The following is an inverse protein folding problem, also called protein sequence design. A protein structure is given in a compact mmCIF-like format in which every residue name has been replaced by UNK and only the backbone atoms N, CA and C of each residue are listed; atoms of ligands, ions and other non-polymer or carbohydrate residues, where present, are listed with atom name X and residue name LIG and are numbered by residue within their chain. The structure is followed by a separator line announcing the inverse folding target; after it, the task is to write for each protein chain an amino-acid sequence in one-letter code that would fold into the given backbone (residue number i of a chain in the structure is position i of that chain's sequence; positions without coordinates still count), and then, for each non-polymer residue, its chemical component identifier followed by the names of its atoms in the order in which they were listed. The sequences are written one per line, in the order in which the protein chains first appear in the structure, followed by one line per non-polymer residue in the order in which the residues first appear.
data_IF_667687414071
#
_entry.id   IF_667687414071
#
_cell.length_a   1.000
_cell.length_b   1.000
_cell.length_c   1.000
_cell.angle_alpha   90.00
_cell.angle_beta   90.00
_cell.angle_gamma   90.00
#
_symmetry.space_group_name_H-M   'P 1'
#
loop_
_entity.id
_entity.type
_entity.pdbx_description
1 polymer ?
#
# COMPACT_ATOMS: atom_id res chain seq x y z
N UNK A 1 35.50 36.18 46.53
CA UNK A 1 34.33 36.36 45.84
C UNK A 1 33.89 35.79 44.55
N UNK A 2 32.93 35.40 44.50
CA UNK A 2 32.31 34.29 43.16
C UNK A 2 31.98 35.73 42.32
N UNK A 3 32.82 34.89 41.09
CA UNK A 3 32.13 34.75 39.74
C UNK A 3 30.37 34.72 38.70
N UNK A 4 30.13 35.14 37.99
CA UNK A 4 28.61 35.21 37.52
C UNK A 4 29.19 35.04 36.05
N UNK A 5 28.60 33.82 35.60
CA UNK A 5 28.91 33.35 33.61
C UNK A 5 27.89 34.12 33.53
N UNK A 6 27.77 34.68 32.06
CA UNK A 6 26.82 34.77 31.40
C UNK A 6 26.25 33.84 30.92
N UNK A 7 25.15 32.94 30.63
CA UNK A 7 24.69 31.90 30.52
C UNK A 7 23.67 32.09 29.31
N UNK A 8 23.88 32.07 28.03
CA UNK A 8 23.01 32.36 26.97
C UNK A 8 21.66 31.47 26.84
N UNK A 9 20.94 32.20 26.20
CA UNK A 9 19.36 31.71 26.42
C UNK A 9 19.03 30.99 25.08
N UNK A 10 19.08 29.57 24.37
CA UNK A 10 18.77 29.44 23.21
C UNK A 10 17.22 29.39 23.27
N UNK A 11 16.44 29.67 22.18
CA UNK A 11 14.77 29.40 22.40
C UNK A 11 14.93 28.33 21.99
N UNK A 12 13.81 28.10 23.14
CA UNK A 12 13.56 26.43 22.88
C UNK A 12 12.11 26.64 21.96
N UNK A 13 11.95 26.26 21.16
CA UNK A 13 10.84 25.77 19.68
C UNK A 13 9.89 24.83 21.17
N UNK A 14 9.05 25.32 21.28
CA UNK A 14 7.59 24.72 21.91
C UNK A 14 6.87 23.81 20.41
N UNK A 15 7.00 22.71 20.44
CA UNK A 15 5.94 21.84 19.65
C UNK A 15 4.89 22.37 20.02
N UNK A 16 3.64 22.94 19.56
CA UNK A 16 2.53 22.82 19.48
C UNK A 16 1.49 21.89 19.29
N UNK A 17 1.48 21.06 20.30
CA UNK A 17 0.88 19.93 19.79
C UNK A 17 -0.59 20.23 20.34
N UNK A 18 -1.44 20.72 19.10
CA UNK A 18 -2.97 21.00 18.77
C UNK A 18 -3.77 19.92 19.44
N UNK A 19 -4.24 19.66 20.41
CA UNK A 19 -5.15 18.52 20.78
C UNK A 19 -6.52 19.05 20.30
N UNK A 20 -6.78 20.15 19.26
CA UNK A 20 -8.03 20.35 18.76
C UNK A 20 -7.99 20.64 17.18
N UNK A 21 -7.00 20.58 16.45
CA UNK A 21 -6.97 20.02 14.87
C UNK A 21 -7.59 18.99 14.55
N UNK A 22 -8.58 19.09 13.19
CA UNK A 22 -8.77 18.33 12.58
C UNK A 22 -7.69 17.40 11.80
N UNK A 23 -7.66 16.10 11.89
CA UNK A 23 -6.86 15.23 11.04
C UNK A 23 -6.72 15.62 9.59
N UNK A 24 -5.40 15.72 9.68
CA UNK A 24 -5.44 16.15 7.87
C UNK A 24 -4.20 14.63 7.18
N UNK A 25 -4.49 14.03 5.86
CA UNK A 25 -3.75 13.19 5.39
C UNK A 25 -2.14 14.27 4.74
N UNK A 26 -1.49 13.59 4.94
CA UNK A 26 0.05 13.60 5.00
C UNK A 26 0.15 13.71 2.95
N UNK A 27 -0.05 13.19 2.27
CA UNK A 27 -0.60 13.14 1.39
C UNK A 27 -1.64 12.93 0.09
N UNK A 28 -2.07 13.83 -0.85
CA UNK A 28 -3.20 13.23 -1.32
C UNK A 28 -2.71 12.24 -2.98
N UNK A 29 -2.76 11.43 -3.26
CA UNK A 29 -2.22 10.54 -4.42
C UNK A 29 -2.37 9.11 -4.39
N UNK A 30 -1.70 8.63 -5.32
CA UNK A 30 -1.60 7.01 -5.11
C UNK A 30 -0.15 6.45 -5.10
N UNK A 31 0.26 5.39 -4.11
CA UNK A 31 1.99 4.87 -3.68
C UNK A 31 1.85 3.93 -4.59
N UNK A 32 2.12 3.83 -6.19
CA UNK A 32 2.82 2.61 -7.00
C UNK A 32 3.15 1.90 -6.36
N UNK A 33 4.52 2.68 -6.02
CA UNK A 33 6.00 1.56 -6.01
C UNK A 33 6.44 1.92 -3.89
N UNK A 34 7.19 1.06 -4.00
CA UNK A 34 8.06 1.20 -2.33
C UNK A 34 9.20 2.76 -2.42
N UNK A 35 9.39 2.75 -3.40
CA UNK A 35 10.02 4.37 -3.94
C UNK A 35 8.70 5.57 -3.37
N UNK A 36 7.96 5.23 -3.86
CA UNK A 36 7.13 6.64 -3.64
C UNK A 36 6.77 6.58 -2.39
N UNK A 37 6.58 5.72 -1.44
CA UNK A 37 6.20 5.54 0.11
C UNK A 37 7.53 6.08 0.48
N UNK A 38 8.98 5.30 0.28
CA UNK A 38 10.07 6.07 0.97
C UNK A 38 10.66 7.94 1.00
N UNK A 39 9.84 8.43 -0.42
CA UNK A 39 9.87 9.38 -0.78
C UNK A 39 9.22 10.24 0.62
N UNK A 40 7.85 10.07 0.65
CA UNK A 40 6.92 10.38 1.84
C UNK A 40 7.51 10.29 3.69
N UNK A 41 8.09 9.21 3.64
CA UNK A 41 8.95 8.75 5.14
C UNK A 41 9.79 9.77 4.67
N UNK A 42 10.86 10.19 4.08
CA UNK A 42 11.67 11.10 4.11
C UNK A 42 11.27 12.47 3.92
N UNK A 43 10.29 12.72 3.35
CA UNK A 43 9.48 14.40 3.49
C UNK A 43 8.84 14.60 5.37
N UNK A 44 8.65 13.17 5.26
CA UNK A 44 7.96 13.37 6.90
C UNK A 44 9.15 13.38 8.12
N UNK A 45 10.07 12.53 7.57
CA UNK A 45 11.85 12.78 8.85
C UNK A 45 12.43 14.31 8.90
N UNK A 46 12.46 14.49 7.42
CA UNK A 46 13.54 16.11 7.18
C UNK A 46 11.92 17.37 7.67
N UNK A 47 10.90 17.10 7.98
CA UNK A 47 9.72 17.81 8.73
C UNK A 47 8.55 18.81 7.71
N UNK A 48 9.45 18.33 5.98
CA UNK A 48 8.69 18.91 5.23
C UNK A 48 7.11 18.12 5.24
N UNK A 49 6.83 17.42 5.70
CA UNK A 49 6.00 16.86 5.79
C UNK A 49 5.59 16.39 7.65
N UNK A 50 4.19 16.75 8.02
CA UNK A 50 3.81 15.91 9.61
C UNK A 50 3.52 14.64 9.25
N UNK A 51 3.33 14.41 10.62
CA UNK A 51 3.10 12.35 10.76
C UNK A 51 1.79 12.90 11.58
N UNK A 52 0.64 12.12 11.33
CA UNK A 52 -0.39 12.27 11.89
C UNK A 52 -0.35 11.46 13.46
N UNK A 53 -0.99 12.46 14.54
CA UNK A 53 -0.50 12.71 16.03
C UNK A 53 -1.27 11.21 16.94
N UNK A 54 -2.54 11.03 15.94
CA UNK A 54 -3.71 10.55 16.40
C UNK A 54 -4.52 9.33 15.29
N UNK A 55 -5.49 8.91 15.77
CA UNK A 55 -6.07 8.04 14.81
C UNK A 55 -7.40 8.96 14.55
N UNK A 56 -8.10 8.98 13.58
CA UNK A 56 -9.10 9.35 12.94
C UNK A 56 -10.51 9.22 13.79
N UNK A 57 -10.92 10.21 14.06
CA UNK A 57 -12.07 10.11 15.44
C UNK A 57 -13.16 9.84 14.13
N UNK A 58 -14.69 9.06 14.82
CA UNK A 58 -15.54 8.69 14.02
C UNK A 58 -16.01 9.84 13.09
N UNK A 59 -16.50 11.07 13.51
CA UNK A 59 -16.66 12.00 13.12
C UNK A 59 -16.10 12.84 11.81
N UNK A 60 -14.71 12.31 11.76
CA UNK A 60 -13.42 12.74 10.88
C UNK A 60 -13.45 11.37 9.68
N UNK A 61 -13.74 10.50 10.00
CA UNK A 61 -13.48 9.28 9.06
C UNK A 61 -14.23 9.35 7.87
N UNK A 62 -15.67 9.75 7.60
CA UNK A 62 -16.12 9.87 6.36
C UNK A 62 -15.16 11.06 5.47
N UNK A 63 -14.57 11.75 5.91
CA UNK A 63 -13.64 12.85 5.42
C UNK A 63 -12.55 12.46 5.15
N UNK A 64 -11.67 11.05 5.94
CA UNK A 64 -10.31 10.97 6.00
C UNK A 64 -10.31 9.98 5.34
N UNK A 65 -11.17 8.40 5.45
CA UNK A 65 -11.04 7.50 4.62
C UNK A 65 -11.84 7.41 3.33
N UNK A 66 -10.93 8.08 2.52
CA UNK A 66 -11.43 8.15 0.91
C UNK A 66 -10.21 8.06 0.13
N UNK A 67 -9.99 7.67 -1.44
CA UNK A 67 -9.52 7.37 -2.64
C UNK A 67 -8.93 8.53 -2.54
N UNK A 68 -7.25 8.59 -2.16
CA UNK A 68 -6.42 9.20 -2.79
C UNK A 68 -5.69 9.92 -0.93
N UNK A 69 -6.18 9.78 -0.21
CA UNK A 69 -5.56 10.16 0.94
C UNK A 69 -4.52 8.85 1.02
N UNK A 70 -3.74 9.57 2.05
CA UNK A 70 -2.18 9.00 2.89
C UNK A 70 -1.99 9.37 3.67
N UNK A 71 -1.86 8.38 4.74
CA UNK A 71 -1.53 8.97 6.22
C UNK A 71 -0.35 8.34 6.57
N UNK A 72 0.95 8.71 7.93
CA UNK A 72 2.00 8.29 8.10
C UNK A 72 2.29 8.47 9.58
N UNK A 73 2.20 7.35 10.41
CA UNK A 73 2.30 8.07 11.87
C UNK A 73 3.39 6.65 12.43
N UNK A 74 4.32 7.49 13.28
CA UNK A 74 5.55 7.00 14.33
C UNK A 74 4.24 6.03 15.23
N UNK A 75 4.84 5.07 15.79
CA UNK A 75 4.16 4.28 16.45
C UNK A 75 4.19 5.10 18.06
N UNK A 76 5.62 5.46 18.61
CA UNK A 76 5.65 5.70 19.99
C UNK A 76 4.89 7.27 20.07
N UNK A 77 5.17 8.13 19.20
CA UNK A 77 5.04 9.24 19.27
C UNK A 77 3.37 9.50 19.44
N UNK A 78 2.43 8.78 18.53
CA UNK A 78 1.30 8.89 18.01
C UNK A 78 0.51 8.07 18.72
N UNK A 79 1.40 6.74 19.76
CA UNK A 79 0.30 5.64 20.36
C UNK A 79 -0.19 4.98 19.52
N UNK A 80 -0.05 4.86 18.42
CA UNK A 80 -0.81 3.98 17.14
C UNK A 80 -0.44 2.82 17.00
N UNK A 81 -0.28 1.88 17.09
CA UNK A 81 0.28 -0.05 17.11
C UNK A 81 -0.38 -0.26 15.59
N UNK A 82 -2.02 -0.28 15.48
CA UNK A 82 -2.35 -0.90 13.88
C UNK A 82 -3.51 0.53 14.16
N UNK A 83 -3.03 0.54 12.35
CA UNK A 83 -4.41 2.03 12.15
C UNK A 83 -6.18 0.97 12.15
N UNK A 84 -6.74 1.99 12.70
CA UNK A 84 -8.56 1.35 12.81
C UNK A 84 -9.43 2.37 12.19
N UNK A 85 -10.11 2.56 10.90
CA UNK A 85 -11.17 3.40 10.07
C UNK A 85 -11.95 2.72 10.07
N UNK A 86 -12.71 1.98 10.98
CA UNK A 86 -14.36 1.56 10.87
C UNK A 86 -14.94 1.28 9.63
N UNK A 87 -13.75 0.90 8.95
CA UNK A 87 -14.55 0.24 7.21
C UNK A 87 -14.20 -1.53 7.37
N UNK A 88 -14.77 -2.39 7.04
CA UNK A 88 -15.06 -3.84 6.69
C UNK A 88 -14.10 -4.19 5.85
N UNK A 89 -13.11 -4.40 6.18
CA UNK A 89 -11.31 -5.00 5.18
C UNK A 89 -11.56 -6.91 5.27
N UNK A 90 -11.22 -7.08 4.03
CA UNK A 90 -10.94 -8.43 3.48
C UNK A 90 -9.37 -8.71 4.28
N UNK A 91 -9.29 -9.83 4.77
CA UNK A 91 -8.13 -10.42 4.81
C UNK A 91 -6.67 -9.88 4.03
N UNK A 92 -5.62 -9.56 4.91
CA UNK A 92 -4.25 -8.75 4.24
C UNK A 92 -4.12 -10.17 3.48
N UNK A 93 -3.72 -9.65 1.81
CA UNK A 93 -2.76 -9.86 1.00
C UNK A 93 -1.31 -9.26 0.57
N UNK A 94 -0.51 -10.10 0.46
CA UNK A 94 0.86 -9.57 0.07
C UNK A 94 1.48 -9.02 -1.17
N UNK A 95 1.76 -7.80 -1.84
CA UNK A 95 2.04 -7.43 -2.92
C UNK A 95 2.78 -6.57 -2.99
N UNK A 96 4.35 -7.34 -3.06
CA UNK A 96 5.72 -6.94 -2.91
C UNK A 96 5.67 -6.32 -1.59
N UNK A 97 6.29 -5.47 -0.52
CA UNK A 97 6.50 -4.91 0.05
C UNK A 97 5.44 -4.24 1.43
N UNK A 98 4.03 -4.67 0.37
CA UNK A 98 2.56 -3.76 0.94
C UNK A 98 2.07 -4.85 1.02
N UNK A 99 1.20 -4.43 2.54
CA UNK A 99 -0.24 -5.13 2.64
C UNK A 99 -1.45 -4.91 1.85
N UNK A 100 -2.04 -5.32 0.79
CA UNK A 100 -3.95 -5.14 0.82
C UNK A 100 -4.71 -5.21 1.58
N UNK A 101 -5.76 -4.77 1.14
CA UNK A 101 -6.91 -5.01 1.90
C UNK A 101 -8.09 -4.33 0.84
N UNK A 102 -8.99 -4.87 0.81
CA UNK A 102 -10.40 -4.39 -0.49
C UNK A 102 -11.49 -4.31 0.81
N UNK A 103 -12.13 -3.12 0.69
CA UNK A 103 -13.62 -3.41 1.56
C UNK A 103 -14.52 -4.24 1.42
N UNK A 104 -15.68 -4.60 1.77
CA UNK A 104 -16.55 -5.91 1.66
C UNK A 104 -17.33 -4.99 2.10
N UNK A 105 -18.52 -5.66 1.55
CA UNK A 105 -20.33 -4.94 1.73
C UNK A 105 -20.92 -5.08 3.25
N UNK A 106 -20.32 -6.46 3.44
CA UNK A 106 -20.74 -6.70 4.65
C UNK A 106 -19.59 -6.60 5.71
N UNK A 107 -19.31 -6.66 7.17
CA UNK A 107 -18.25 -6.85 8.08
C UNK A 107 -18.68 -9.00 7.87
N UNK A 108 -17.62 -9.38 8.50
CA UNK A 108 -18.04 -10.92 8.76
C UNK A 108 -18.43 -10.99 9.67
N UNK A 109 -19.50 -11.87 9.79
CA UNK A 109 -21.07 -12.29 11.05
C UNK A 109 -19.98 -12.76 11.91
N UNK A 110 -20.06 -12.59 13.59
CA UNK A 110 -20.08 -13.31 14.55
C UNK A 110 -19.87 -14.74 14.61
N UNK A 111 -18.91 -15.35 14.07
CA UNK A 111 -18.77 -16.64 14.09
C UNK A 111 -18.82 -17.28 12.78
N UNK A 112 -18.56 -16.49 11.98
CA UNK A 112 -18.56 -16.76 10.58
C UNK A 112 -16.86 -17.42 10.39
N UNK A 113 -16.32 -18.30 10.20
CA UNK A 113 -14.83 -18.81 9.61
C UNK A 113 -15.09 -17.94 8.29
N UNK A 114 -13.76 -17.03 8.69
CA UNK A 114 -12.92 -16.60 7.07
C UNK A 114 -12.78 -17.29 5.78
N UNK A 115 -13.81 -18.05 5.39
CA UNK A 115 -13.23 -18.65 4.57
C UNK A 115 -13.57 -18.35 3.07
N UNK A 116 -12.55 -18.69 2.34
CA UNK A 116 -12.58 -18.08 0.77
C UNK A 116 -14.21 -18.62 -0.02
N UNK A 117 -14.97 -17.71 -0.69
CA UNK A 117 -15.58 -18.51 -1.10
C UNK A 117 -15.24 -19.21 -2.63
N UNK A 118 -15.11 -20.71 -2.22
CA UNK A 118 -15.14 -20.84 -3.57
C UNK A 118 -16.60 -21.18 -4.31
N UNK A 119 -16.23 -20.71 -5.39
CA UNK A 119 -17.64 -20.30 -6.80
C UNK A 119 -17.70 -21.74 -7.12
N UNK A 120 -18.61 -22.41 -6.63
CA UNK A 120 -19.30 -23.58 -6.73
C UNK A 120 -20.06 -23.59 -7.81
N UNK A 121 -19.48 -23.63 -9.53
CA UNK A 121 -20.18 -23.96 -10.57
C UNK A 121 -21.73 -23.83 -10.28
N UNK A 122 -22.46 -22.94 -10.93
CA UNK A 122 -24.13 -23.51 -11.09
C UNK A 122 -23.71 -24.41 -12.34
N UNK A 123 -24.31 -25.48 -11.80
CA UNK A 123 -24.51 -26.65 -12.26
C UNK A 123 -26.04 -26.97 -12.60
N UNK A 124 -26.36 -26.01 -13.64
CA UNK A 124 -27.82 -26.78 -13.71
C UNK A 124 -27.63 -27.81 -13.92
N UNK A 125 -28.59 -28.39 -13.04
CA UNK A 125 -28.70 -30.41 -12.85
C UNK A 125 -29.19 -30.73 -14.50
N UNK A 126 -28.84 -31.66 -14.66
CA UNK A 126 -29.13 -32.60 -15.52
C UNK A 126 -28.51 -34.15 -14.91
N UNK A 127 -29.78 -34.90 -14.42
CA UNK A 127 -29.48 -35.91 -13.68
C UNK A 127 -28.93 -36.69 -14.36
N UNK A 128 -28.03 -38.33 -13.73
CA UNK A 128 -26.75 -39.15 -14.56
C UNK A 128 -27.79 -40.15 -15.20
N UNK A 129 -27.17 -41.37 -15.91
CA UNK A 129 -26.63 -42.46 -16.12
C UNK A 129 -25.80 -42.98 -15.86
N UNK A 130 -25.48 -43.93 -15.02
CA UNK A 130 -23.97 -44.44 -14.34
C UNK A 130 -23.49 -45.30 -15.41
N UNK A 131 -22.06 -45.44 -15.92
CA UNK A 131 -21.46 -46.63 -15.86
C UNK A 131 -19.87 -46.56 -15.87
N UNK A 132 -19.47 -47.46 -15.11
CA UNK A 132 -17.89 -47.66 -14.91
C UNK A 132 -17.04 -47.78 -16.09
N UNK A 133 -15.75 -47.36 -15.93
CA UNK A 133 -14.59 -47.86 -16.17
C UNK A 133 -13.40 -46.70 -16.06
N UNK A 134 -12.41 -47.51 -15.62
CA UNK A 134 -11.19 -47.40 -15.76
C UNK A 134 -10.58 -47.01 -17.15
N UNK A 135 -9.29 -45.99 -16.95
CA UNK A 135 -8.15 -46.28 -18.23
C UNK A 135 -7.40 -45.34 -17.68
N UNK A 136 -6.06 -44.97 -17.30
CA UNK A 136 -4.90 -44.77 -17.46
C UNK A 136 -4.68 -44.00 -19.18
N UNK A 137 -4.70 -43.32 -19.69
CA UNK A 137 -3.48 -42.80 -21.01
C UNK A 137 -3.37 -41.60 -21.27
N UNK A 138 -1.97 -41.02 -21.65
CA UNK A 138 -1.57 -40.24 -22.26
C UNK A 138 -2.15 -39.39 -23.22
N UNK A 139 -2.54 -38.03 -23.95
CA UNK A 139 -2.53 -38.13 -25.29
C UNK A 139 -2.18 -36.79 -25.38
N UNK A 140 -1.41 -36.56 -27.03
CA UNK A 140 -0.77 -35.14 -27.27
C UNK A 140 -1.35 -34.31 -27.90
N UNK A 141 -1.41 -32.97 -28.49
CA UNK A 141 -2.03 -32.32 -28.79
C UNK A 141 -3.51 -32.08 -29.10
N UNK A 142 -4.70 -30.79 -29.36
CA UNK A 142 -5.22 -30.27 -29.72
C UNK A 142 -5.19 -28.98 -29.79
N UNK A 143 -4.42 -28.47 -30.93
CA UNK A 143 -4.92 -27.39 -31.74
C UNK A 143 -5.97 -26.92 -32.03
N UNK A 144 -6.71 -25.80 -31.22
CA UNK A 144 -7.69 -25.01 -31.67
C UNK A 144 -7.74 -23.59 -32.13
N UNK A 145 -7.54 -23.59 -33.41
CA UNK A 145 -7.49 -22.19 -34.41
C UNK A 145 -8.86 -22.23 -34.87
N UNK A 146 -9.32 -20.84 -34.10
CA UNK A 146 -10.68 -20.46 -34.68
C UNK A 146 -11.37 -19.74 -33.66
N UNK A 147 -11.02 -18.08 -33.63
CA UNK A 147 -11.96 -16.88 -34.12
C UNK A 147 -11.42 -16.10 -34.82
N UNK A 148 -10.83 -15.15 -36.06
CA UNK A 148 -10.34 -13.79 -36.07
C UNK A 148 -11.94 -13.19 -36.38
N UNK A 149 -12.56 -12.43 -35.98
CA UNK A 149 -13.19 -11.01 -36.30
C UNK A 149 -14.41 -10.55 -35.13
N UNK A 150 -13.76 -9.78 -34.77
CA UNK A 150 -15.01 -8.53 -33.96
C UNK A 150 -13.69 -7.37 -33.65
N UNK A 151 -14.25 -6.28 -34.02
CA UNK A 151 -14.00 -5.20 -34.07
C UNK A 151 -13.92 -4.50 -33.00
N UNK A 152 -14.46 -4.91 -32.12
CA UNK A 152 -14.57 -3.85 -30.57
C UNK A 152 -14.32 -4.42 -29.11
N UNK A 153 -13.71 -3.51 -28.52
CA UNK A 153 -13.50 -3.48 -27.31
C UNK A 153 -11.69 -4.31 -26.59
N UNK A 154 -11.73 -3.01 -26.14
CA UNK A 154 -10.34 -2.74 -25.34
C UNK A 154 -10.30 -2.98 -23.86
N UNK A 155 -11.24 -4.14 -23.99
CA UNK A 155 -11.42 -4.33 -22.27
C UNK A 155 -11.19 -5.14 -21.63
N UNK A 156 -10.10 -5.74 -21.90
CA UNK A 156 -9.50 -7.03 -21.33
C UNK A 156 -7.97 -6.67 -20.84
N UNK A 157 -7.73 -5.28 -21.48
CA UNK A 157 -6.48 -5.24 -20.99
C UNK A 157 -7.07 -4.04 -19.37
N UNK A 158 -7.53 -3.41 -19.12
CA UNK A 158 -8.32 -2.70 -18.45
C UNK A 158 -8.41 -3.81 -16.71
N UNK A 159 -9.28 -5.21 -17.05
CA UNK A 159 -9.11 -5.92 -16.01
C UNK A 159 -8.07 -5.99 -15.76
N UNK A 160 -7.13 -6.86 -16.39
CA UNK A 160 -5.81 -6.98 -16.26
C UNK A 160 -5.13 -5.88 -15.12
N UNK A 161 -5.07 -4.30 -15.46
CA UNK A 161 -4.49 -3.41 -14.90
C UNK A 161 -5.13 -3.41 -13.77
N UNK A 162 -7.01 -3.90 -13.48
CA UNK A 162 -7.67 -3.37 -12.42
C UNK A 162 -6.95 -4.53 -10.98
N UNK A 163 -6.93 -5.95 -12.05
CA UNK A 163 -6.15 -6.82 -11.18
C UNK A 163 -4.87 -6.50 -10.61
N UNK A 164 -3.89 -6.11 -11.08
CA UNK A 164 -2.74 -5.57 -10.37
C UNK A 164 -2.96 -5.09 -8.95
N UNK A 165 -3.74 -3.92 -9.11
CA UNK A 165 -4.07 -3.42 -8.45
C UNK A 165 -4.44 -3.66 -6.97
N UNK A 166 -5.07 -5.09 -6.89
CA UNK A 166 -5.09 -5.78 -5.82
C UNK A 166 -5.03 -6.87 -5.27
N UNK A 167 -3.76 -7.61 -6.55
CA UNK A 167 -3.00 -8.61 -6.39
C UNK A 167 -4.22 -10.10 -6.40
N UNK A 168 -3.71 -10.97 -5.24
CA UNK A 168 -4.35 -11.81 -5.60
C UNK A 168 -6.22 -11.87 -4.97
N UNK A 169 -6.44 -10.89 -4.67
CA UNK A 169 -8.09 -10.10 -4.06
C UNK A 169 -9.02 -10.07 -5.11
N UNK A 170 -9.22 -11.00 -6.04
CA UNK A 170 -10.00 -10.62 -6.99
C UNK A 170 -11.65 -11.25 -6.39
N UNK A 171 -11.67 -12.41 -6.27
CA UNK A 171 -12.96 -13.49 -6.20
C UNK A 171 -13.18 -13.75 -5.06
N UNK A 172 -11.84 -13.75 -4.17
CA UNK A 172 -12.36 -14.60 -2.72
C UNK A 172 -13.13 -14.25 -1.71
N UNK A 173 -14.12 -13.15 -1.89
CA UNK A 173 -14.89 -12.75 -1.24
C UNK A 173 -15.73 -11.47 -1.10
N UNK A 174 -17.05 -11.27 -0.64
CA UNK A 174 -17.72 -10.27 -1.29
C UNK A 174 -17.71 -9.15 -1.08
N UNK A 175 -16.69 -8.47 -2.14
CA UNK A 175 -16.14 -7.40 -1.85
C UNK A 175 -17.47 -6.04 -2.30
N UNK A 176 -16.86 -4.94 -2.24
CA UNK A 176 -18.14 -3.96 -2.33
C UNK A 176 -17.79 -3.88 -3.75
N UNK A 177 -18.90 -3.74 -4.55
CA UNK A 177 -18.52 -2.39 -5.70
C UNK A 177 -18.30 -1.23 -5.75
N UNK A 178 -17.18 -1.49 -6.97
CA UNK A 178 -16.41 0.35 -6.08
C UNK A 178 -16.10 0.73 -4.74
N UNK A 179 -15.89 -0.71 -4.43
CA UNK A 179 -15.08 -0.24 -2.61
C UNK A 179 -13.45 -0.18 -2.77
N UNK A 180 -13.57 0.92 -1.41
CA UNK A 180 -12.35 1.03 -1.43
C UNK A 180 -10.97 0.39 -1.50
N UNK A 181 -9.64 0.51 -1.63
CA UNK A 181 -8.36 -0.50 -1.11
C UNK A 181 -7.70 0.18 -0.31
N UNK A 182 -7.17 -0.55 0.84
CA UNK A 182 -6.44 0.12 1.48
C UNK A 182 -5.04 -0.72 1.65
N UNK A 183 -3.72 0.32 1.18
CA UNK A 183 -2.56 -0.21 0.96
C UNK A 183 -1.43 0.31 2.35
N UNK A 184 -0.83 -0.64 3.12
CA UNK A 184 -0.18 -0.37 3.84
C UNK A 184 1.20 -0.51 3.52
N UNK A 185 2.19 -0.34 4.51
CA UNK A 185 3.87 -0.78 4.64
C UNK A 185 4.36 0.11 5.71
N UNK A 186 4.97 -0.70 6.44
CA UNK A 186 5.64 -0.15 7.68
C UNK A 186 7.59 -0.13 7.38
N UNK A 187 7.84 0.81 7.69
CA UNK A 187 9.43 1.10 8.19
C UNK A 187 10.41 0.98 9.56
N UNK A 188 11.13 0.63 9.54
CA UNK A 188 11.93 0.98 10.95
C UNK A 188 13.23 1.41 10.73
N UNK A 189 13.21 2.96 11.69
CA UNK A 189 14.60 3.88 11.33
C UNK A 189 14.85 3.86 12.71
N UNK A 190 16.14 3.87 12.83
CA UNK A 190 16.72 4.78 14.43
C UNK A 190 15.75 3.85 15.46
N UNK A 191 15.30 2.39 15.32
CA UNK A 191 14.44 1.77 16.53
C UNK A 191 13.61 1.89 16.43
N UNK A 192 12.64 2.94 15.65
CA UNK A 192 11.21 3.27 15.83
C UNK A 192 10.55 3.08 14.27
N UNK A 193 9.53 2.84 14.76
CA UNK A 193 8.75 2.11 13.89
C UNK A 193 7.90 3.01 13.57
N UNK A 194 7.51 3.29 11.97
CA UNK A 194 6.86 4.05 10.82
C UNK A 194 5.81 3.30 10.41
N UNK A 195 4.51 3.74 9.96
CA UNK A 195 3.36 3.20 9.24
C UNK A 195 3.12 4.16 8.20
N UNK A 196 3.12 3.74 6.61
CA UNK A 196 2.23 4.33 5.68
C UNK A 196 0.86 3.74 5.42
N UNK A 197 -0.36 4.32 5.23
CA UNK A 197 -1.63 3.71 5.21
C UNK A 197 -2.04 4.52 3.96
N UNK A 198 -2.34 4.04 2.95
CA UNK A 198 -2.95 4.54 1.72
C UNK A 198 -4.08 4.00 0.95
N UNK A 199 -5.34 5.15 0.77
CA UNK A 199 -6.30 4.84 -0.01
C UNK A 199 -6.53 5.02 -1.27
N UNK A 200 -7.18 3.85 -2.05
CA UNK A 200 -7.50 4.48 -3.29
C UNK A 200 -8.70 3.85 -3.71
N UNK A 201 -9.51 4.15 -4.97
CA UNK A 201 -10.35 3.31 -5.93
C UNK A 201 -10.02 2.66 -6.85
N UNK A 202 -9.77 1.64 -7.37
CA UNK A 202 -9.58 0.81 -8.41
C UNK A 202 -9.35 2.01 -9.92
N UNK A 203 -11.17 2.18 -9.85
CA UNK A 203 -11.31 3.28 -11.17
C UNK A 203 -10.14 4.70 -10.77
N UNK A 204 -9.70 5.32 -9.78
CA UNK A 204 -9.31 6.84 -9.68
C UNK A 204 -7.80 6.49 -10.35
N UNK A 205 -6.88 5.45 -10.03
CA UNK A 205 -6.19 4.87 -10.34
C UNK A 205 -5.68 4.51 -11.99
N UNK A 206 -6.70 3.81 -12.13
CA UNK A 206 -6.69 3.44 -13.79
C UNK A 206 -7.44 4.96 -14.23
N UNK A 207 -8.21 5.10 -14.12
CA UNK A 207 -8.05 6.82 -14.73
C UNK A 207 -6.90 7.53 -14.67
N UNK A 208 -6.12 7.27 -14.22
CA UNK A 208 -5.26 8.37 -14.04
C UNK A 208 -5.49 9.94 -13.24
N UNK A 209 -6.24 10.03 -12.08
CA UNK A 209 -6.38 10.89 -11.42
C UNK A 209 -5.59 11.27 -10.05
N UNK A 210 -5.26 10.24 -10.08
CA UNK A 210 -4.17 10.00 -8.54
C UNK A 210 -2.63 10.04 -9.42
N UNK A 211 -1.97 11.04 -9.02
CA UNK A 211 -0.69 11.23 -9.44
C UNK A 211 -0.12 10.54 -8.07
N UNK A 212 1.83 9.95 -8.21
CA UNK A 212 2.51 9.47 -7.37
C UNK A 212 3.15 10.40 -6.50
N UNK A 213 3.89 9.89 -5.27
CA UNK A 213 4.86 10.98 -4.62
C UNK A 213 6.27 11.79 -5.72
N UNK A 214 6.29 10.47 -6.49
CA UNK A 214 7.75 10.58 -7.57
C UNK A 214 7.27 11.87 -8.63
N UNK A 215 6.22 11.50 -8.88
CA UNK A 215 5.68 12.61 -9.68
C UNK A 215 5.43 14.03 -9.73
N UNK A 216 4.84 14.31 -8.13
CA UNK A 216 4.53 15.36 -7.70
C UNK A 216 6.05 16.43 -7.68
N UNK A 217 5.41 17.55 -8.08
CA UNK A 217 6.43 18.71 -8.16
C UNK A 217 7.21 19.03 -6.55
N UNK A 218 6.23 18.70 -5.90
CA UNK A 218 6.60 19.18 -4.42
C UNK A 218 7.62 18.48 -3.49
N UNK A 219 7.58 17.10 -4.18
CA UNK A 219 8.69 15.82 -3.91
C UNK A 219 9.89 15.40 -4.54
N UNK A 220 9.77 16.61 -6.07
CA UNK A 220 10.70 16.02 -6.87
C UNK A 220 12.25 16.01 -6.23
N UNK A 221 12.67 16.72 -4.97
CA UNK A 221 13.88 17.13 -4.18
C UNK A 221 14.35 16.40 -3.31
N UNK A 222 12.84 14.93 -3.22
CA UNK A 222 12.78 14.61 -1.58
C UNK A 222 13.78 13.09 -2.07
N UNK A 223 14.75 13.09 -1.29
CA UNK A 223 16.23 11.79 -2.08
C UNK A 223 16.15 10.86 -0.57
N UNK A 224 15.04 10.11 -0.58
CA UNK A 224 15.49 8.57 0.46
C UNK A 224 16.26 8.66 0.80
N UNK A 225 17.22 8.58 2.22
CA UNK A 225 18.11 8.26 2.89
C UNK A 225 18.72 6.68 2.69
N UNK A 226 20.07 6.71 2.23
CA UNK A 226 20.35 4.93 2.09
C UNK A 226 19.69 4.20 3.63
N UNK A 227 19.54 4.17 4.72
CA UNK A 227 19.05 3.81 5.99
C UNK A 227 17.76 3.25 5.91
N UNK A 228 16.98 4.10 4.79
CA UNK A 228 15.67 3.86 4.68
C UNK A 228 15.41 2.90 3.57
N UNK A 229 16.84 2.48 2.60
CA UNK A 229 16.29 1.39 1.65
C UNK A 229 17.32 0.23 2.16
N UNK A 230 18.00 0.17 2.95
CA UNK A 230 18.74 -1.02 3.37
C UNK A 230 17.66 -2.59 3.67
N UNK A 231 18.14 -3.39 3.30
CA UNK A 231 17.49 -4.75 3.73
C UNK A 231 17.20 -4.73 5.42
N UNK A 232 16.49 -5.08 5.88
CA UNK A 232 15.82 -5.05 7.31
C UNK A 232 14.75 -4.05 7.76
N UNK A 233 14.37 -2.69 7.10
CA UNK A 233 14.07 -1.87 7.39
C UNK A 233 12.16 -2.22 6.62
N UNK A 234 12.59 -3.40 5.82
CA UNK A 234 11.31 -3.31 4.52
C UNK A 234 11.16 -5.24 4.69
N UNK A 235 10.22 -5.15 4.43
CA UNK A 235 9.59 -7.06 4.61
C UNK A 235 11.10 -7.95 3.53
N UNK A 236 11.18 -7.20 2.42
CA UNK A 236 11.88 -7.70 1.25
C UNK A 236 12.74 -6.40 0.67
N UNK A 237 13.82 -7.18 0.20
CA UNK A 237 14.78 -6.34 -0.27
C UNK A 237 13.69 -5.43 -1.48
N UNK A 238 14.14 -4.41 -1.46
CA UNK A 238 13.37 -4.27 -2.94
C UNK A 238 13.50 -4.66 -4.41
N UNK A 239 12.37 -4.97 -4.53
CA UNK A 239 12.84 -6.10 -5.84
C UNK A 239 13.38 -5.45 -6.74
N UNK A 240 14.18 -6.27 -8.07
CA UNK A 240 15.57 -5.46 -8.69
C UNK A 240 14.67 -4.84 -9.92
N UNK A 241 13.32 -5.17 -10.21
CA UNK A 241 12.10 -4.72 -11.02
C UNK A 241 11.13 -3.30 -10.39
N UNK A 242 11.55 -3.20 -9.30
CA UNK A 242 11.01 -1.40 -8.58
C UNK A 242 12.31 -0.76 -8.51
N UNK A 243 13.52 -1.22 -8.73
CA UNK A 243 15.11 -0.64 -8.87
C UNK A 243 14.95 -0.30 -9.89
N UNK A 244 14.23 -0.48 -11.37
CA UNK A 244 14.97 -0.50 -12.56
C UNK A 244 14.01 0.57 -13.21
N UNK A 245 13.06 0.83 -12.45
CA UNK A 245 11.80 2.12 -13.25
C UNK A 245 12.14 3.00 -12.90
N UNK A 246 13.25 3.64 -11.71
CA UNK A 246 13.51 4.58 -11.38
C UNK A 246 15.43 4.63 -11.16
N UNK A 247 15.54 5.74 -12.07
CA UNK A 247 17.15 6.17 -12.59
C UNK A 247 17.81 6.76 -11.51
N UNK A 248 16.96 7.33 -10.84
CA UNK A 248 17.36 7.90 -9.55
C UNK A 248 18.15 6.91 -8.23
N UNK A 249 16.94 5.54 -8.15
CA UNK A 249 17.48 4.50 -6.84
C UNK A 249 18.99 3.71 -7.52
N UNK A 250 18.45 3.86 -8.99
CA UNK A 250 20.69 2.96 -9.47
C UNK A 250 21.63 4.05 -8.95
N UNK A 251 21.95 5.22 -8.80
CA UNK A 251 22.59 6.30 -7.98
C UNK A 251 22.50 6.10 -6.61
N UNK A 252 21.74 5.92 -5.70
CA UNK A 252 21.37 6.03 -4.38
C UNK A 252 22.34 4.78 -4.39
N UNK A 253 21.73 3.42 -4.87
CA UNK A 253 22.39 1.72 -4.63
C UNK A 253 23.95 2.03 -4.61
N UNK A 254 24.66 2.72 -5.66
CA UNK A 254 25.68 2.73 -6.32
C UNK A 254 26.66 3.61 -5.20
N UNK A 255 25.64 4.45 -4.66
CA UNK A 255 26.63 5.22 -3.67
C UNK A 255 26.54 4.28 -2.36
N UNK A 256 25.63 3.45 -2.04
CA UNK A 256 25.47 3.02 -0.87
C UNK A 256 26.48 1.44 -0.76
N UNK A 257 27.12 1.24 -2.26
CA UNK A 257 27.91 -0.26 -2.08
C UNK A 257 29.80 0.52 -1.95
N UNK A 258 29.70 2.07 -1.71
CA UNK A 258 30.93 2.28 -1.57
C UNK A 258 31.52 2.46 -0.47
N UNK A 259 30.78 2.71 0.60
CA UNK A 259 30.79 2.70 1.80
C UNK A 259 31.76 1.81 3.00
N UNK A 260 31.92 0.30 2.12
CA UNK A 260 32.32 -0.81 3.03
C UNK A 260 33.75 -1.71 2.68
N UNK A 261 34.66 -0.15 2.72
CA UNK A 261 35.92 -0.09 2.92
C UNK A 261 36.49 1.05 3.44
N UNK A 262 37.14 0.27 4.33
CA UNK A 262 38.30 1.06 5.03
C UNK A 262 38.03 1.21 6.35
N UNK A 263 39.70 1.10 7.32
CA UNK A 263 40.87 0.10 6.90
C UNK A 263 41.05 -0.52 7.79
#
# INVERSE_FOLDING_TARGET
MLGRVSGGATPYIHHHTSTGATLQPVFFGYISSTVDALVLFEACFTGHMSHVPRRPHERERANLIRSGNVFIYEEHSSGIKRWTDGVPWSPSRISGNFLLYRELDKPFQPGEKKRNIKKMGRSNGVSKPTSNSLANSVCVSGRNMGDLTSPYSDASGDKDAARALVGSLVDTYQFKPGGLVKKTIGVQYKGIRHHLVSYYNIEDVVNKKLHTPVESPELQYVTPRAGLISAGNIRAPVDDHELIIDDRMRVLIAQGHTDWHEP
#
